data_IF_739456342409
#
_entry.id   IF_739456342409
#
_cell.length_a   1.000
_cell.length_b   1.000
_cell.length_c   1.000
_cell.angle_alpha   90.00
_cell.angle_beta   90.00
_cell.angle_gamma   90.00
#
_symmetry.space_group_name_H-M   'P 1'
#
loop_
_entity.id
_entity.type
_entity.pdbx_description
1 polymer ?
#
# COMPACT_ATOMS: atom_id res chain seq x y z
N UNK A 1 -39.84 6.61 -27.81
CA UNK A 1 -39.79 6.44 -26.80
C UNK A 1 -38.57 5.91 -25.99
N UNK A 2 -37.98 6.82 -25.41
CA UNK A 2 -37.02 7.06 -24.97
C UNK A 2 -36.47 6.46 -23.35
N UNK A 3 -35.03 6.78 -22.79
CA UNK A 3 -34.80 6.15 -21.61
C UNK A 3 -35.90 6.64 -20.42
N UNK A 4 -36.10 5.81 -19.82
CA UNK A 4 -37.24 6.32 -18.47
C UNK A 4 -36.54 6.92 -18.02
N UNK A 5 -37.29 7.56 -17.04
CA UNK A 5 -37.05 8.96 -16.13
C UNK A 5 -36.77 8.30 -15.01
N UNK A 6 -36.63 7.13 -14.69
CA UNK A 6 -35.15 6.40 -13.72
C UNK A 6 -33.79 6.27 -13.93
N UNK A 7 -33.99 6.15 -15.51
CA UNK A 7 -32.75 5.75 -16.11
C UNK A 7 -31.85 7.24 -16.26
N UNK A 8 -32.70 8.23 -16.63
CA UNK A 8 -32.14 9.45 -16.66
C UNK A 8 -31.33 10.43 -15.23
N UNK A 9 -32.18 9.40 -13.89
CA UNK A 9 -31.98 10.00 -12.75
C UNK A 9 -30.70 8.77 -12.25
N UNK A 10 -30.74 7.39 -13.11
CA UNK A 10 -29.70 6.71 -12.16
C UNK A 10 -30.42 5.66 -11.44
N UNK A 11 -31.48 5.49 -11.65
CA UNK A 11 -32.35 4.47 -10.64
C UNK A 11 -32.73 3.55 -11.04
N UNK A 12 -32.77 3.59 -12.55
CA UNK A 12 -32.88 2.04 -13.24
C UNK A 12 -32.01 2.39 -14.38
N UNK A 13 -31.46 0.62 -14.91
CA UNK A 13 -31.25 0.84 -15.89
C UNK A 13 -31.93 0.09 -16.85
N UNK A 14 -33.25 0.51 -17.19
CA UNK A 14 -33.90 0.53 -18.31
C UNK A 14 -33.95 1.59 -19.14
N UNK A 15 -33.44 1.71 -20.15
CA UNK A 15 -33.23 2.79 -21.36
C UNK A 15 -33.88 2.70 -22.58
N UNK A 16 -35.19 1.94 -22.62
CA UNK A 16 -36.26 2.07 -23.71
C UNK A 16 -36.24 1.11 -24.59
N UNK A 17 -36.70 1.69 -26.17
CA UNK A 17 -36.75 0.38 -27.15
C UNK A 17 -35.20 1.18 -27.26
N UNK A 18 -34.65 0.06 -28.55
CA UNK A 18 -33.34 0.47 -29.27
C UNK A 18 -33.49 0.88 -30.55
N UNK A 19 -32.33 1.48 -31.14
CA UNK A 19 -32.20 1.62 -32.57
C UNK A 19 -32.65 0.42 -33.04
N UNK A 20 -33.53 0.14 -34.33
CA UNK A 20 -34.11 -0.96 -35.15
C UNK A 20 -33.03 -1.46 -35.59
N UNK A 21 -32.76 -2.93 -36.20
CA UNK A 21 -31.82 -3.90 -36.43
C UNK A 21 -30.61 -3.15 -35.85
N UNK A 22 -30.04 -2.84 -34.96
CA UNK A 22 -28.97 -2.44 -34.55
C UNK A 22 -28.00 -3.81 -33.44
N UNK A 23 -27.05 -3.88 -33.68
CA UNK A 23 -26.05 -4.67 -33.07
C UNK A 23 -25.11 -3.18 -31.73
N UNK A 24 -25.78 -3.78 -30.72
CA UNK A 24 -25.70 -2.48 -29.60
C UNK A 24 -24.67 -3.30 -28.59
N UNK A 25 -23.70 -2.52 -27.60
CA UNK A 25 -23.28 -2.76 -26.21
C UNK A 25 -23.46 -2.07 -25.09
N UNK A 26 -24.33 -2.78 -24.16
CA UNK A 26 -24.05 -2.00 -22.68
C UNK A 26 -23.17 -2.20 -21.96
N UNK A 27 -22.26 -1.09 -21.63
CA UNK A 27 -21.33 -1.18 -20.81
C UNK A 27 -21.56 -0.76 -19.28
N UNK A 28 -22.02 -1.38 -18.25
CA UNK A 28 -22.87 -1.17 -17.18
C UNK A 28 -21.39 -1.60 -15.86
N UNK A 29 -20.91 0.16 -15.15
CA UNK A 29 -20.09 -0.16 -14.27
C UNK A 29 -20.71 0.13 -12.97
N UNK A 30 -20.62 -0.08 -11.63
CA UNK A 30 -20.96 0.42 -10.29
C UNK A 30 -19.42 0.12 -9.35
N UNK A 31 -19.67 1.30 -8.69
CA UNK A 31 -18.30 0.87 -7.20
C UNK A 31 -19.04 1.26 -6.44
N UNK A 32 -19.11 0.40 -5.02
CA UNK A 32 -19.52 0.79 -3.88
C UNK A 32 -18.32 0.91 -2.90
N UNK A 33 -18.04 1.70 -2.48
CA UNK A 33 -16.98 1.88 -1.07
C UNK A 33 -17.85 2.45 0.16
N UNK A 34 -17.12 1.47 1.31
CA UNK A 34 -17.35 2.01 2.79
C UNK A 34 -16.20 2.45 3.89
N UNK A 35 -16.34 3.62 4.34
CA UNK A 35 -14.59 3.96 5.24
C UNK A 35 -15.61 4.12 6.66
N UNK A 36 -15.03 3.19 7.67
CA UNK A 36 -15.37 4.15 8.79
C UNK A 36 -14.03 4.19 9.62
N UNK A 37 -13.92 5.23 10.27
CA UNK A 37 -12.61 5.74 10.85
C UNK A 37 -13.42 5.92 12.06
N UNK A 38 -12.49 5.64 13.18
CA UNK A 38 -12.23 6.89 14.64
C UNK A 38 -10.92 6.68 14.72
N UNK A 39 -11.12 8.08 15.71
CA UNK A 39 -9.51 8.00 16.65
C UNK A 39 -10.08 8.79 17.98
N UNK A 40 -9.03 7.75 18.86
CA UNK A 40 -9.32 8.13 20.43
C UNK A 40 -7.89 8.65 21.29
N UNK A 41 -7.77 9.09 21.74
CA UNK A 41 -6.82 9.47 22.79
C UNK A 41 -6.65 8.35 23.55
N UNK A 42 -5.39 7.52 23.85
CA UNK A 42 -4.76 6.52 25.51
C UNK A 42 -4.68 6.74 26.16
N UNK A 43 -3.21 8.05 26.17
CA UNK A 43 -3.17 8.49 27.59
C UNK A 43 -2.27 10.07 27.17
N UNK A 44 -1.29 10.53 27.99
CA UNK A 44 -0.90 12.08 27.36
C UNK A 44 -0.16 11.83 26.37
N UNK A 45 -0.35 12.69 24.90
CA UNK A 45 0.79 12.30 23.59
C UNK A 45 0.32 11.59 22.89
N UNK A 46 -0.53 10.34 23.46
CA UNK A 46 -0.35 8.98 22.24
C UNK A 46 -2.05 9.04 21.82
N UNK A 47 -2.19 8.87 20.84
CA UNK A 47 -3.49 8.80 19.93
C UNK A 47 -3.61 7.45 19.28
N UNK A 48 -4.70 6.54 19.08
CA UNK A 48 -4.79 5.72 18.22
C UNK A 48 -6.02 5.93 17.28
N UNK A 49 -5.64 5.88 15.77
CA UNK A 49 -6.80 6.05 14.70
C UNK A 49 -6.97 4.43 14.09
N UNK A 50 -8.29 3.97 14.10
CA UNK A 50 -8.66 2.87 13.80
C UNK A 50 -9.67 3.13 11.99
N UNK A 51 -9.20 2.54 11.15
CA UNK A 51 -10.03 2.50 9.74
C UNK A 51 -10.32 0.87 9.37
N UNK A 52 -11.97 1.00 8.96
CA UNK A 52 -12.38 -0.20 8.49
C UNK A 52 -13.16 0.28 7.09
N UNK A 53 -12.08 -0.49 6.07
CA UNK A 53 -12.87 -0.41 4.14
C UNK A 53 -13.67 -1.86 4.06
N UNK A 54 -14.45 -1.61 3.10
CA UNK A 54 -15.09 -2.36 2.25
C UNK A 54 -15.60 -2.00 1.13
N UNK A 55 -15.46 -2.29 -0.26
CA UNK A 55 -15.94 -2.03 -0.85
C UNK A 55 -16.08 -2.74 -2.11
N UNK A 56 -16.94 -2.71 -3.30
CA UNK A 56 -17.13 -3.89 -4.28
C UNK A 56 -17.38 -3.27 -5.65
N UNK A 57 -17.05 -4.07 -6.95
CA UNK A 57 -17.20 -3.29 -8.65
C UNK A 57 -18.16 -4.09 -8.83
N UNK A 58 -18.67 -4.12 -9.69
CA UNK A 58 -19.28 -4.74 -10.44
C UNK A 58 -19.40 -4.10 -12.41
N UNK A 59 -18.73 -4.90 -13.14
CA UNK A 59 -18.14 -4.09 -14.70
C UNK A 59 -19.37 -5.15 -15.34
N UNK A 60 -20.14 -5.00 -16.17
CA UNK A 60 -21.19 -5.45 -17.06
C UNK A 60 -20.89 -5.46 -18.06
N UNK A 61 -20.81 -5.90 -19.01
CA UNK A 61 -21.15 -5.44 -20.39
C UNK A 61 -21.60 -7.23 -21.21
N UNK A 62 -22.80 -6.11 -21.57
CA UNK A 62 -23.72 -7.09 -22.34
C UNK A 62 -23.85 -6.86 -24.04
N UNK A 63 -23.33 -7.68 -24.88
CA UNK A 63 -23.82 -7.21 -26.05
C UNK A 63 -25.53 -7.90 -26.83
N UNK A 64 -25.89 -6.78 -27.36
CA UNK A 64 -27.34 -6.78 -27.61
C UNK A 64 -27.69 -6.76 -29.08
N UNK A 65 -28.53 -7.08 -29.72
CA UNK A 65 -28.67 -7.78 -31.00
C UNK A 65 -30.68 -6.76 -31.42
N UNK A 66 -30.89 -5.91 -31.28
CA UNK A 66 -32.63 -5.70 -31.92
C UNK A 66 -32.72 -5.98 -33.02
N UNK A 67 -34.24 -6.13 -33.14
CA UNK A 67 -35.32 -6.73 -34.03
C UNK A 67 -35.20 -5.05 -34.83
N UNK A 68 -36.46 -5.47 -35.98
CA UNK A 68 -36.90 -4.52 -36.70
C UNK A 68 -38.05 -3.25 -35.73
N UNK A 69 -38.33 -3.69 -35.02
CA UNK A 69 -39.25 -3.20 -33.63
C UNK A 69 -38.80 -2.45 -32.49
N UNK A 70 -37.24 -2.40 -32.31
CA UNK A 70 -36.50 -2.10 -31.64
C UNK A 70 -36.73 -3.30 -30.05
N UNK A 71 -37.10 -4.36 -30.38
CA UNK A 71 -36.73 -4.96 -29.17
C UNK A 71 -35.48 -5.94 -29.15
N UNK A 72 -35.03 -6.39 -27.94
CA UNK A 72 -33.63 -6.20 -28.14
C UNK A 72 -33.08 -8.10 -27.62
N UNK A 73 -32.66 -8.92 -27.96
CA UNK A 73 -32.03 -10.23 -27.43
C UNK A 73 -30.40 -10.16 -26.98
N UNK A 74 -30.38 -10.41 -25.91
CA UNK A 74 -29.06 -10.93 -25.22
C UNK A 74 -28.40 -11.43 -25.82
N UNK A 75 -27.09 -11.25 -26.68
CA UNK A 75 -26.63 -12.34 -27.58
C UNK A 75 -25.04 -12.64 -26.99
N UNK A 76 -24.26 -12.17 -25.96
CA UNK A 76 -23.87 -12.09 -25.00
C UNK A 76 -23.71 -11.55 -23.81
N UNK A 77 -23.41 -11.83 -22.48
CA UNK A 77 -22.77 -11.32 -21.23
C UNK A 77 -21.92 -11.49 -20.87
N UNK A 78 -21.05 -10.74 -20.00
CA UNK A 78 -19.87 -10.89 -19.39
C UNK A 78 -20.13 -9.99 -18.07
N UNK A 79 -19.70 -10.31 -17.17
CA UNK A 79 -19.46 -9.79 -16.34
C UNK A 79 -18.40 -10.06 -14.91
N UNK A 80 -17.78 -9.03 -14.32
CA UNK A 80 -17.06 -9.23 -13.43
C UNK A 80 -16.50 -8.68 -12.62
N UNK A 81 -15.87 -8.49 -11.30
CA UNK A 81 -16.30 -7.60 -10.41
C UNK A 81 -15.02 -7.44 -9.36
N UNK A 82 -14.46 -6.53 -8.30
CA UNK A 82 -13.78 -6.93 -7.24
C UNK A 82 -14.37 -6.41 -5.93
N UNK A 83 -14.33 -7.60 -4.65
CA UNK A 83 -14.21 -7.47 -3.70
C UNK A 83 -13.50 -6.91 -3.10
N UNK A 84 -13.27 -5.42 -2.09
CA UNK A 84 -11.77 -5.33 -1.35
C UNK A 84 -12.61 -4.84 0.16
N UNK A 85 -11.21 -5.66 1.29
CA UNK A 85 -11.66 -5.14 2.42
C UNK A 85 -10.78 -4.88 3.21
N UNK A 86 -10.61 -4.02 4.26
CA UNK A 86 -9.75 -4.94 5.23
C UNK A 86 -9.24 -5.67 6.10
N UNK A 87 -8.77 -6.56 6.24
CA UNK A 87 -8.10 -8.06 6.27
C UNK A 87 -7.29 -7.59 7.89
N UNK A 88 -6.86 -8.76 8.71
CA UNK A 88 -6.31 -8.89 9.53
C UNK A 88 -5.38 -10.14 9.18
N UNK A 89 -4.15 -10.00 8.66
CA UNK A 89 -2.85 -10.92 8.44
C UNK A 89 -1.74 -10.63 9.46
N UNK A 90 -1.39 -11.08 10.19
CA UNK A 90 -0.19 -10.86 11.35
C UNK A 90 0.98 -11.34 10.40
N UNK A 91 2.20 -11.12 10.40
CA UNK A 91 3.28 -12.04 10.27
C UNK A 91 3.15 -13.75 11.26
N UNK A 92 3.95 -14.81 10.83
CA UNK A 92 3.65 -15.82 11.78
C UNK A 92 5.22 -15.23 12.65
N UNK A 93 5.65 -14.40 13.38
CA UNK A 93 6.85 -14.19 13.66
C UNK A 93 6.76 -13.53 15.08
N UNK A 94 7.48 -14.20 16.49
CA UNK A 94 7.89 -13.52 17.39
C UNK A 94 6.11 -13.65 18.32
N UNK A 95 5.59 -12.85 18.48
CA UNK A 95 4.64 -12.81 19.50
C UNK A 95 3.28 -13.14 18.81
N UNK A 96 3.69 -12.87 17.40
CA UNK A 96 2.55 -13.14 16.76
C UNK A 96 1.95 -15.05 16.05
N UNK A 97 3.22 -15.75 16.53
CA UNK A 97 3.41 -17.22 16.03
C UNK A 97 2.36 -17.60 16.76
N UNK A 98 1.42 -17.33 17.79
CA UNK A 98 1.20 -18.09 18.67
C UNK A 98 -0.85 -18.30 17.61
N UNK A 99 -0.89 -17.63 16.90
CA UNK A 99 -2.01 -17.50 15.95
C UNK A 99 -2.43 -18.50 14.94
N UNK A 100 -1.15 -19.20 14.48
CA UNK A 100 -1.00 -20.12 13.62
C UNK A 100 -1.49 -19.70 12.22
N UNK A 101 -1.54 -18.17 11.90
CA UNK A 101 -1.79 -17.78 10.86
C UNK A 101 -0.70 -17.82 9.58
N UNK A 102 -0.65 -18.14 7.84
CA UNK A 102 0.24 -17.67 7.42
C UNK A 102 0.23 -19.08 5.90
N UNK A 103 1.20 -18.93 5.48
CA UNK A 103 1.08 -19.72 4.16
C UNK A 103 0.98 -21.10 4.39
N UNK A 104 1.62 -21.63 5.76
CA UNK A 104 1.83 -22.83 6.12
C UNK A 104 0.18 -23.30 6.43
N UNK A 105 -0.54 -22.54 7.38
CA UNK A 105 -1.50 -22.57 7.28
C UNK A 105 -3.00 -23.00 6.31
N UNK A 106 -2.14 -22.17 4.97
CA UNK A 106 -3.30 -22.53 3.65
C UNK A 106 -2.70 -24.03 3.39
N UNK A 107 -1.33 -24.24 3.36
CA UNK A 107 -1.12 -25.32 2.52
C UNK A 107 -1.85 -26.82 3.49
N UNK A 108 -1.94 -26.67 4.58
CA UNK A 108 -2.33 -27.40 5.34
C UNK A 108 -4.31 -27.54 5.74
N UNK A 109 -4.73 -26.46 4.96
CA UNK A 109 -6.09 -26.45 4.70
C UNK A 109 -6.77 -26.80 3.05
N UNK A 110 -5.56 -26.52 1.74
CA UNK A 110 -5.84 -26.70 0.81
C UNK A 110 -5.87 -28.48 0.61
N UNK A 111 -7.05 -28.90 0.23
CA UNK A 111 -7.27 -30.47 -0.49
C UNK A 111 -6.99 -31.03 -1.83
N UNK A 112 -5.88 -31.48 -2.05
CA UNK A 112 -5.60 -31.34 -3.43
C UNK A 112 -6.66 -32.47 -4.38
N UNK A 113 -7.40 -33.75 -3.19
CA UNK A 113 -8.16 -34.23 -3.65
C UNK A 113 -9.88 -33.84 -3.81
N UNK A 114 -9.68 -32.60 -3.51
CA UNK A 114 -11.18 -31.95 -3.40
C UNK A 114 -11.80 -32.34 -4.87
N UNK A 115 -13.08 -32.27 -5.40
CA UNK A 115 -13.95 -31.89 -6.87
C UNK A 115 -13.56 -30.55 -7.06
N UNK A 116 -13.74 -29.57 -6.10
CA UNK A 116 -13.20 -28.47 -6.85
C UNK A 116 -12.06 -27.94 -6.17
N UNK A 117 -10.95 -27.78 -6.66
CA UNK A 117 -9.42 -27.61 -6.08
C UNK A 117 -9.06 -25.95 -6.33
N UNK A 118 -9.75 -25.70 -7.06
CA UNK A 118 -9.92 -23.91 -7.21
C UNK A 118 -10.69 -23.38 -6.16
N UNK A 119 -11.59 -23.91 -6.04
CA UNK A 119 -12.61 -23.43 -5.11
C UNK A 119 -12.17 -23.63 -3.30
N UNK A 120 -11.37 -24.83 -3.57
CA UNK A 120 -11.16 -24.86 -2.10
C UNK A 120 -9.64 -24.55 -1.80
N UNK A 121 -8.31 -23.93 -2.78
CA UNK A 121 -7.42 -23.33 -2.58
C UNK A 121 -8.03 -21.96 -2.63
N UNK A 122 -8.82 -21.15 -2.94
CA UNK A 122 -9.37 -20.20 -3.12
C UNK A 122 -9.80 -19.87 -1.12
N UNK A 123 -10.30 -20.86 -0.96
CA UNK A 123 -10.94 -20.13 0.66
C UNK A 123 -10.01 -20.94 1.55
N UNK A 124 -9.31 -21.73 1.29
CA UNK A 124 -7.50 -22.51 2.21
C UNK A 124 -7.12 -21.11 2.25
N UNK A 125 -7.02 -20.11 0.77
CA UNK A 125 -6.01 -18.65 1.11
C UNK A 125 -6.68 -17.94 2.09
N UNK A 126 -8.00 -17.92 2.25
CA UNK A 126 -8.53 -17.04 3.12
C UNK A 126 -8.70 -17.43 4.49
N UNK A 127 -9.07 -18.38 4.65
CA UNK A 127 -8.71 -18.60 6.13
C UNK A 127 -7.67 -18.99 6.45
N UNK A 128 -6.33 -20.00 6.13
CA UNK A 128 -4.96 -19.92 6.11
C UNK A 128 -4.68 -18.47 6.82
N UNK A 129 -4.62 -17.37 6.07
CA UNK A 129 -4.20 -16.02 6.34
C UNK A 129 -4.87 -15.04 7.19
N UNK A 130 -6.59 -15.38 7.91
CA UNK A 130 -6.93 -15.25 8.57
C UNK A 130 -6.31 -15.24 9.68
N UNK A 131 -5.75 -14.18 10.64
CA UNK A 131 -5.64 -14.53 12.14
C UNK A 131 -6.34 -14.39 13.43
N UNK A 132 -7.75 -13.80 12.73
CA UNK A 132 -8.61 -13.97 13.95
C UNK A 132 -10.11 -14.32 13.32
N UNK A 133 -10.76 -15.32 12.75
CA UNK A 133 -12.16 -15.44 12.17
C UNK A 133 -13.08 -15.67 13.06
N UNK A 134 -13.23 -14.91 14.22
CA UNK A 134 -13.81 -14.50 15.13
C UNK A 134 -15.36 -14.39 14.69
N UNK A 135 -15.53 -13.92 13.28
CA UNK A 135 -17.30 -13.37 12.66
C UNK A 135 -17.21 -14.15 12.01
N UNK A 136 -16.11 -15.61 10.99
CA UNK A 136 -16.91 -16.67 10.58
C UNK A 136 -17.38 -17.67 11.62
N UNK A 137 -17.29 -17.64 12.62
CA UNK A 137 -17.59 -18.50 13.84
C UNK A 137 -19.07 -18.70 14.30
N UNK A 138 -19.30 -17.21 13.96
CA UNK A 138 -20.27 -16.42 14.60
C UNK A 138 -21.73 -16.91 13.37
N UNK A 139 -22.97 -18.13 13.49
CA UNK A 139 -23.47 -18.73 12.40
C UNK A 139 -24.31 -17.91 12.15
N UNK A 140 -25.15 -16.67 12.53
CA UNK A 140 -25.65 -15.63 11.91
C UNK A 140 -24.88 -14.94 11.28
N UNK A 141 -23.62 -14.67 10.88
CA UNK A 141 -23.08 -14.04 10.55
C UNK A 141 -21.95 -14.59 9.16
N UNK A 142 -21.97 -15.43 9.14
CA UNK A 142 -21.51 -16.91 8.04
C UNK A 142 -20.91 -15.93 6.59
N UNK A 143 -22.58 -15.42 6.24
CA UNK A 143 -22.36 -15.27 4.66
C UNK A 143 -21.94 -13.78 4.98
N UNK A 144 -22.48 -12.45 5.83
CA UNK A 144 -21.87 -11.32 6.02
C UNK A 144 -20.41 -11.19 6.59
N UNK A 145 -19.83 -12.53 7.08
CA UNK A 145 -18.52 -12.08 6.95
C UNK A 145 -17.60 -12.10 5.92
N UNK A 146 -17.84 -12.37 4.77
CA UNK A 146 -16.97 -12.14 3.58
C UNK A 146 -17.03 -10.49 3.40
N UNK A 147 -17.84 -9.56 4.00
CA UNK A 147 -18.13 -8.20 4.20
C UNK A 147 -17.48 -7.29 5.17
N UNK A 148 -17.48 -8.52 6.04
CA UNK A 148 -16.94 -7.55 7.60
C UNK A 148 -15.37 -7.46 7.44
N UNK A 149 -15.31 -5.67 7.59
CA UNK A 149 -13.97 -5.43 6.91
C UNK A 149 -13.04 -5.63 8.54
N UNK A 150 -12.08 -5.48 8.79
CA UNK A 150 -10.90 -5.47 9.94
C UNK A 150 -10.44 -4.30 10.18
N UNK A 151 -9.91 -3.92 11.70
CA UNK A 151 -9.41 -2.83 11.67
C UNK A 151 -7.82 -2.62 11.33
N UNK A 152 -7.54 -1.70 10.44
CA UNK A 152 -6.39 -0.91 10.39
C UNK A 152 -5.96 0.22 11.96
N UNK A 153 -5.11 0.25 11.72
CA UNK A 153 -4.51 0.98 12.63
C UNK A 153 -3.20 1.63 12.87
N UNK A 154 -3.07 3.17 13.33
CA UNK A 154 -1.97 3.84 13.66
C UNK A 154 -1.80 4.23 14.68
N UNK A 155 -0.75 4.55 15.94
CA UNK A 155 -1.06 4.79 17.05
C UNK A 155 0.42 5.93 16.44
N UNK A 156 0.31 7.05 17.64
CA UNK A 156 1.12 8.06 17.16
C UNK A 156 1.22 8.36 18.63
N UNK A 157 2.56 8.68 19.46
CA UNK A 157 2.77 8.97 20.53
C UNK A 157 3.78 9.68 20.41
N UNK A 158 3.29 11.53 20.52
CA UNK A 158 3.96 12.65 20.86
C UNK A 158 4.49 13.03 22.44
N UNK A 159 5.22 13.49 22.64
CA UNK A 159 5.67 13.91 23.83
C UNK A 159 7.11 12.93 24.80
N UNK A 160 7.93 12.38 23.64
CA UNK A 160 8.67 11.10 24.19
C UNK A 160 10.06 11.92 24.55
N UNK A 161 10.23 13.03 24.62
CA UNK A 161 11.22 13.86 24.63
C UNK A 161 11.30 14.01 26.68
N UNK A 162 10.15 13.88 27.02
CA UNK A 162 9.95 14.17 28.36
C UNK A 162 10.91 12.70 29.04
N UNK A 163 10.76 11.81 28.54
CA UNK A 163 11.48 10.18 29.24
C UNK A 163 12.66 10.78 29.11
N UNK A 164 13.66 10.05 30.27
CA UNK A 164 14.74 10.56 30.93
C UNK A 164 15.81 10.35 29.82
N UNK A 165 15.94 9.33 28.56
CA UNK A 165 16.94 9.27 27.97
C UNK A 165 17.03 10.10 26.63
N UNK A 166 16.09 11.48 26.18
CA UNK A 166 15.68 12.51 25.44
C UNK A 166 15.75 13.45 26.00
N UNK A 167 15.47 13.72 27.26
CA UNK A 167 15.56 14.92 28.22
C UNK A 167 16.00 16.03 27.92
N UNK A 168 17.68 15.56 27.71
CA UNK A 168 18.71 16.38 27.70
C UNK A 168 18.87 16.91 26.28
N UNK A 169 18.77 16.46 25.07
CA UNK A 169 19.12 16.63 23.96
C UNK A 169 17.92 16.59 22.76
N UNK A 170 16.67 16.44 23.34
CA UNK A 170 15.53 16.62 22.23
C UNK A 170 14.47 17.22 22.93
N UNK A 171 14.08 18.60 21.80
CA UNK A 171 13.20 19.38 21.88
C UNK A 171 11.69 18.50 21.48
N UNK A 172 11.68 17.88 21.02
CA UNK A 172 10.22 16.96 20.48
C UNK A 172 11.24 15.64 19.99
N UNK A 173 10.07 14.66 20.62
CA UNK A 173 10.03 13.23 19.92
C UNK A 173 8.96 12.64 19.58
N UNK A 174 8.80 12.07 18.62
CA UNK A 174 7.19 11.64 18.25
C UNK A 174 7.63 9.95 17.60
N UNK A 175 6.60 9.11 18.24
CA UNK A 175 6.60 7.70 17.87
C UNK A 175 5.34 7.58 16.99
N UNK A 176 5.88 7.00 15.50
CA UNK A 176 4.65 6.75 14.81
C UNK A 176 4.64 5.37 14.77
N UNK A 177 3.56 4.30 14.46
CA UNK A 177 3.16 2.90 14.03
C UNK A 177 2.23 2.95 13.54
N UNK A 178 1.90 2.04 12.59
CA UNK A 178 1.02 2.21 11.62
C UNK A 178 1.02 0.60 11.01
N UNK A 179 0.14 -0.06 11.14
CA UNK A 179 -0.35 -1.42 10.78
C UNK A 179 -1.16 -1.13 9.51
N UNK A 180 -1.76 -2.21 8.34
CA UNK A 180 -2.52 -1.85 7.41
C UNK A 180 -2.68 -3.26 6.65
N UNK A 181 -3.79 -4.02 6.45
CA UNK A 181 -4.02 -5.12 6.27
C UNK A 181 -5.16 -4.82 4.70
N UNK A 182 -5.04 -5.80 3.68
CA UNK A 182 -6.23 -5.54 2.99
C UNK A 182 -6.27 -6.77 1.87
N UNK A 183 -7.41 -7.40 1.74
CA UNK A 183 -8.20 -8.10 0.69
C UNK A 183 -8.46 -8.12 -0.70
N UNK A 184 -8.15 -8.69 -1.43
CA UNK A 184 -8.89 -8.14 -2.90
C UNK A 184 -9.09 -9.51 -3.17
N UNK A 185 -10.44 -9.65 -3.64
CA UNK A 185 -10.96 -10.76 -4.71
C UNK A 185 -11.35 -10.42 -5.86
N UNK A 186 -11.27 -10.86 -7.33
CA UNK A 186 -11.47 -10.48 -8.22
C UNK A 186 -11.86 -11.60 -9.05
N UNK A 187 -13.39 -11.87 -9.60
CA UNK A 187 -14.05 -12.37 -9.88
C UNK A 187 -14.66 -11.96 -10.94
N UNK A 188 -15.34 -13.25 -12.13
CA UNK A 188 -16.05 -13.27 -13.77
C UNK A 188 -17.07 -14.34 -13.25
N UNK A 189 -17.93 -14.01 -14.07
CA UNK A 189 -19.19 -14.47 -14.38
C UNK A 189 -19.00 -15.18 -15.85
N UNK A 190 -18.67 -17.01 -15.28
CA UNK A 190 -18.64 -17.99 -16.61
C UNK A 190 -19.95 -18.29 -17.56
N UNK A 191 -19.90 -18.67 -18.60
CA UNK A 191 -20.82 -18.66 -19.71
C UNK A 191 -22.21 -19.19 -19.13
N UNK A 192 -22.32 -20.09 -17.75
CA UNK A 192 -22.73 -20.68 -17.26
C UNK A 192 -23.53 -19.77 -16.39
N UNK A 193 -23.21 -19.01 -16.00
CA UNK A 193 -23.67 -17.64 -14.75
C UNK A 193 -23.37 -17.99 -13.10
N UNK A 194 -22.17 -18.97 -13.38
CA UNK A 194 -21.43 -19.15 -12.12
C UNK A 194 -20.36 -18.24 -11.79
N UNK A 195 -20.33 -17.67 -10.60
CA UNK A 195 -19.01 -16.82 -10.12
C UNK A 195 -17.76 -17.48 -10.04
N UNK A 196 -17.13 -17.32 -10.83
CA UNK A 196 -15.21 -18.07 -11.18
C UNK A 196 -14.43 -16.70 -10.33
N UNK A 197 -13.56 -17.29 -9.09
CA UNK A 197 -12.41 -16.15 -8.48
C UNK A 197 -11.75 -16.78 -9.11
N UNK A 198 -10.86 -15.69 -10.08
CA UNK A 198 -9.94 -15.33 -11.06
C UNK A 198 -8.12 -15.05 -10.14
N UNK A 199 -8.47 -14.19 -9.20
CA UNK A 199 -7.46 -13.22 -8.16
C UNK A 199 -7.83 -13.07 -6.86
N UNK A 200 -7.02 -13.75 -6.40
CA UNK A 200 -6.92 -13.40 -4.54
C UNK A 200 -5.56 -12.45 -4.15
N UNK A 201 -5.94 -11.79 -3.35
CA UNK A 201 -4.52 -10.88 -3.26
C UNK A 201 -4.35 -10.65 -1.56
N UNK A 202 -3.55 -10.90 -0.74
CA UNK A 202 -3.74 -10.24 0.88
C UNK A 202 -2.16 -9.26 0.97
N UNK A 203 -2.55 -8.23 1.47
CA UNK A 203 -1.29 -7.63 1.70
C UNK A 203 -1.55 -7.20 3.55
N UNK A 204 -0.19 -7.36 3.99
CA UNK A 204 0.34 -6.58 5.21
C UNK A 204 1.17 -5.57 5.27
N UNK A 205 1.20 -4.76 6.00
CA UNK A 205 2.05 -3.56 5.88
C UNK A 205 2.22 -2.82 6.93
N UNK A 206 3.48 -2.94 8.15
CA UNK A 206 3.78 -2.29 8.72
C UNK A 206 4.44 -0.65 8.52
N UNK A 207 3.62 0.41 8.04
CA UNK A 207 4.21 1.60 7.55
C UNK A 207 4.56 2.89 8.26
N UNK A 208 5.35 3.35 9.19
CA UNK A 208 6.38 1.89 9.62
C UNK A 208 6.13 1.29 10.51
N UNK A 209 6.91 -0.06 10.87
CA UNK A 209 6.74 -0.42 11.98
C UNK A 209 7.22 0.56 13.27
N UNK A 210 8.16 0.95 13.23
CA UNK A 210 8.76 1.71 14.08
C UNK A 210 9.03 3.40 13.40
N UNK A 211 8.69 4.50 13.83
CA UNK A 211 8.96 5.53 12.94
C UNK A 211 9.17 6.35 13.75
N UNK A 212 10.97 6.95 13.89
CA UNK A 212 10.99 8.31 15.48
C UNK A 212 10.86 9.65 14.67
N UNK A 213 10.76 10.61 14.97
CA UNK A 213 10.61 12.03 14.86
C UNK A 213 11.34 12.60 15.89
N UNK A 214 12.52 13.16 15.69
CA UNK A 214 13.12 13.66 16.46
C UNK A 214 13.66 15.71 16.17
N UNK A 215 13.31 16.33 16.89
CA UNK A 215 13.59 17.95 16.74
C UNK A 215 14.51 17.99 17.78
N UNK A 216 15.63 18.46 17.75
CA UNK A 216 16.37 19.12 18.67
C UNK A 216 16.29 20.40 19.23
N UNK A 217 17.66 20.28 20.34
CA UNK A 217 17.43 22.06 20.68
C UNK A 217 17.72 22.88 19.54
N UNK A 218 18.42 23.99 20.02
CA UNK A 218 18.98 24.98 19.47
C UNK A 218 20.55 24.67 19.45
N UNK A 219 21.22 23.57 18.74
CA UNK A 219 22.32 23.27 18.40
C UNK A 219 23.25 24.18 18.13
N UNK A 220 24.20 24.36 17.70
CA UNK A 220 25.34 25.32 17.11
C UNK A 220 24.61 26.57 16.70
N UNK A 221 23.60 26.87 17.38
CA UNK A 221 23.22 28.56 17.02
C UNK A 221 21.96 27.91 15.93
N UNK A 222 21.09 26.41 15.75
CA UNK A 222 20.58 25.87 14.47
C UNK A 222 20.08 25.18 14.92
N UNK A 223 18.81 24.65 14.08
CA UNK A 223 17.63 23.45 14.07
C UNK A 223 18.29 22.49 13.65
N UNK A 224 18.00 21.45 14.44
CA UNK A 224 18.46 20.06 13.95
C UNK A 224 17.05 19.07 14.00
N UNK A 225 16.67 18.59 13.30
CA UNK A 225 15.94 17.52 13.14
C UNK A 225 16.38 16.30 12.32
N UNK A 226 15.66 15.05 12.69
CA UNK A 226 16.22 13.72 12.06
C UNK A 226 14.68 13.03 12.78
N UNK A 227 14.68 11.88 11.16
CA UNK A 227 13.62 11.26 11.13
C UNK A 227 14.42 9.78 10.77
N UNK A 228 14.21 8.77 11.61
CA UNK A 228 14.36 7.46 11.19
C UNK A 228 12.37 6.28 11.01
N UNK A 229 12.61 5.70 9.99
CA UNK A 229 11.53 4.88 9.37
C UNK A 229 12.12 3.02 9.19
N UNK A 230 11.27 2.65 9.84
CA UNK A 230 11.29 1.40 9.44
C UNK A 230 10.00 0.46 9.21
N UNK A 231 10.18 -0.14 7.89
CA UNK A 231 8.66 -0.18 7.36
C UNK A 231 8.85 -1.74 6.70
N UNK A 232 7.79 -3.09 6.98
CA UNK A 232 8.29 -3.64 6.62
C UNK A 232 6.12 -4.12 6.00
N UNK A 233 6.69 -4.83 4.66
CA UNK A 233 5.38 -5.29 3.56
C UNK A 233 5.49 -6.75 3.32
N UNK A 234 4.14 -7.25 3.28
CA UNK A 234 4.50 -8.59 2.71
C UNK A 234 3.18 -8.38 1.91
N UNK A 235 3.48 -9.38 1.02
CA UNK A 235 1.90 -9.46 -0.29
C UNK A 235 1.73 -10.30 -0.57
N UNK A 236 1.04 -11.23 -0.58
CA UNK A 236 0.61 -12.93 -0.96
C UNK A 236 -0.33 -12.20 -2.59
N UNK A 237 0.18 -12.93 -3.49
CA UNK A 237 -0.89 -12.95 -4.65
C UNK A 237 -1.30 -14.48 -5.21
N UNK A 238 -2.66 -15.35 -5.09
CA UNK A 238 -3.00 -16.60 -5.31
C UNK A 238 -2.70 -16.51 -6.69
N UNK A 239 -2.47 -17.60 -7.55
CA UNK A 239 -2.58 -18.01 -8.68
C UNK A 239 -3.18 -19.05 -8.91
N UNK A 240 -4.66 -19.38 -9.39
CA UNK A 240 -5.75 -20.28 -8.88
C UNK A 240 -5.70 -21.01 -10.17
N UNK A 241 -5.27 -20.80 -10.88
CA UNK A 241 -5.19 -21.20 -12.43
C UNK A 241 -3.45 -22.34 -12.45
N UNK A 242 -2.51 -21.97 -11.58
CA UNK A 242 -0.80 -22.39 -11.60
C UNK A 242 -1.13 -23.06 -10.19
N UNK A 243 -1.72 -22.76 -9.29
CA UNK A 243 -1.76 -22.95 -7.85
C UNK A 243 -0.61 -22.34 -6.86
N UNK A 244 -0.44 -21.58 -7.68
CA UNK A 244 0.68 -21.03 -7.16
C UNK A 244 0.49 -19.75 -6.14
N UNK A 245 1.14 -19.64 -4.54
CA UNK A 245 0.81 -18.49 -4.28
C UNK A 245 2.44 -17.51 -4.25
N UNK A 246 2.28 -16.22 -4.93
CA UNK A 246 3.34 -15.86 -4.75
C UNK A 246 3.76 -14.20 -3.92
N UNK A 247 4.55 -14.56 -3.10
CA UNK A 247 5.01 -13.75 -1.54
C UNK A 247 6.03 -12.77 -2.03
N UNK A 248 5.66 -11.13 -2.14
CA UNK A 248 6.39 -10.33 -2.68
C UNK A 248 6.65 -9.32 -1.00
N UNK A 249 7.99 -9.61 -0.55
CA UNK A 249 8.11 -9.23 0.71
C UNK A 249 9.22 -8.23 0.39
N UNK A 250 8.76 -6.36 1.40
CA UNK A 250 9.19 -5.46 1.52
C UNK A 250 9.72 -5.17 2.81
N UNK A 251 11.01 -4.70 2.59
CA UNK A 251 11.83 -4.41 3.76
C UNK A 251 12.53 -2.73 3.41
N UNK A 252 11.65 -1.97 4.39
CA UNK A 252 12.19 -0.14 4.16
C UNK A 252 12.87 0.48 5.43
N UNK A 253 13.75 0.97 5.07
CA UNK A 253 14.61 1.94 6.08
C UNK A 253 15.03 3.14 5.57
N UNK A 254 14.38 4.40 6.03
CA UNK A 254 14.31 5.38 5.85
C UNK A 254 14.87 6.36 7.04
N UNK A 255 15.82 6.84 6.98
CA UNK A 255 17.07 8.12 7.64
C UNK A 255 16.71 9.16 7.13
N UNK A 256 16.43 10.11 7.57
CA UNK A 256 16.78 11.72 7.17
C UNK A 256 17.41 12.21 8.56
N UNK A 257 18.18 13.52 8.03
CA UNK A 257 18.41 14.55 8.91
C UNK A 257 18.82 15.77 8.75
N UNK A 258 18.37 16.96 8.92
CA UNK A 258 18.30 17.99 8.31
C UNK A 258 18.89 19.29 9.75
N UNK A 259 20.08 20.40 9.06
CA UNK A 259 20.52 20.85 10.00
C UNK A 259 20.36 22.21 9.25
N UNK A 260 19.64 22.55 9.75
CA UNK A 260 19.37 24.60 9.21
C UNK A 260 19.72 25.87 10.63
N UNK A 261 20.24 26.92 9.94
CA UNK A 261 21.22 27.80 10.62
C UNK A 261 20.91 28.90 9.77
N UNK A 262 20.40 29.92 10.47
CA UNK A 262 19.72 31.34 9.60
C UNK A 262 21.19 32.14 10.17
N UNK A 263 21.25 33.70 9.53
CA UNK A 263 22.62 34.31 9.86
C UNK A 263 24.13 34.35 10.08
N UNK A 264 24.38 32.91 9.67
CA UNK A 264 25.95 32.55 9.20
C UNK A 264 26.76 33.85 8.10
N UNK A 265 27.49 34.80 8.87
CA UNK A 265 28.12 35.44 8.01
C UNK A 265 29.76 34.68 7.84
N UNK A 266 29.35 34.44 6.52
CA UNK A 266 30.89 33.97 5.55
C UNK A 266 31.53 35.26 4.97
N UNK A 267 32.54 35.25 5.15
CA UNK A 267 33.04 36.83 4.13
C UNK A 267 33.38 36.44 2.68
N UNK A 268 32.56 36.12 2.23
CA UNK A 268 32.47 36.00 0.54
C UNK A 268 32.56 37.29 -0.21
N UNK A 269 33.97 37.26 -1.19
CA UNK A 269 33.90 38.33 -1.75
C UNK A 269 34.21 39.90 -0.47
N UNK A 270 34.88 39.88 0.34
CA UNK A 270 34.72 41.16 1.00
C UNK A 270 33.47 41.80 1.88
N UNK A 271 32.94 41.19 1.71
CA UNK A 271 30.79 41.60 2.24
C UNK A 271 30.56 40.56 3.06
N UNK A 272 30.18 40.90 4.77
CA UNK A 272 29.55 40.22 5.34
C UNK A 272 27.89 40.30 5.41
N UNK A 273 27.83 38.99 4.41
CA UNK A 273 26.15 38.63 4.50
C UNK A 273 25.89 37.56 5.15
N UNK A 274 24.83 38.40 5.64
CA UNK A 274 24.36 37.18 6.71
C UNK A 274 23.10 36.21 6.24
N UNK A 275 23.86 34.90 5.69
CA UNK A 275 22.93 33.51 4.93
C UNK A 275 22.53 32.87 5.70
N UNK A 276 21.42 32.32 4.99
CA UNK A 276 20.92 31.02 5.55
C UNK A 276 21.89 29.90 4.99
N UNK A 277 22.10 28.54 6.02
CA UNK A 277 22.08 27.43 5.58
C UNK A 277 21.81 26.65 5.97
N UNK A 278 21.30 25.14 4.86
CA UNK A 278 20.57 24.22 5.31
C UNK A 278 21.58 23.06 4.46
N UNK A 279 21.32 21.65 5.72
CA UNK A 279 22.00 20.69 5.19
C UNK A 279 20.97 19.36 5.48
N UNK A 280 20.60 19.10 4.04
CA UNK A 280 20.04 17.78 4.30
C UNK A 280 20.32 16.43 3.96
N UNK A 281 20.37 15.68 4.33
CA UNK A 281 21.14 14.20 4.39
C UNK A 281 19.59 13.34 4.39
N UNK A 282 19.71 12.40 3.08
CA UNK A 282 18.63 11.28 3.41
C UNK A 282 19.94 9.97 2.85
N UNK A 283 18.85 8.87 3.64
CA UNK A 283 19.30 7.71 3.42
C UNK A 283 18.02 6.69 3.48
N UNK A 284 17.93 5.55 2.29
CA UNK A 284 16.73 4.62 2.10
C UNK A 284 17.53 3.33 1.50
N UNK A 285 17.06 2.42 2.21
CA UNK A 285 17.69 0.70 2.07
C UNK A 285 15.71 0.46 1.47
N UNK A 286 15.95 -0.10 0.27
CA UNK A 286 14.25 -0.85 0.03
C UNK A 286 15.55 -2.58 0.06
N UNK A 287 15.21 -3.16 0.20
CA UNK A 287 14.95 -4.53 -0.34
C UNK A 287 13.72 -5.54 -0.20
N UNK A 288 13.66 -5.79 -1.59
CA UNK A 288 12.46 -6.95 -2.33
C UNK A 288 13.38 -8.50 -2.13
N UNK A 289 12.04 -8.81 -2.01
CA UNK A 289 12.50 -10.40 -2.20
C UNK A 289 11.07 -10.79 -2.72
N UNK A 290 10.98 -11.67 -3.76
CA UNK A 290 9.79 -12.67 -4.58
C UNK A 290 10.03 -13.88 -4.31
N UNK A 291 8.93 -15.10 -3.66
CA UNK A 291 9.27 -16.46 -3.59
C UNK A 291 7.99 -16.87 -3.66
N UNK A 292 8.18 -18.43 -4.56
CA UNK A 292 6.65 -18.73 -5.49
C UNK A 292 6.68 -19.80 -4.42
N UNK A 293 5.31 -20.28 -3.48
CA UNK A 293 4.98 -21.19 -2.83
C UNK A 293 3.99 -22.43 -3.79
N UNK A 294 4.79 -23.32 -4.08
CA UNK A 294 3.79 -24.44 -5.15
C UNK A 294 2.46 -25.00 -4.36
N UNK A 295 1.37 -25.04 -4.35
CA UNK A 295 0.54 -25.74 -3.53
C UNK A 295 0.34 -27.18 -3.56
N UNK A 296 0.73 -27.79 -4.94
CA UNK A 296 0.90 -29.05 -4.93
C UNK A 296 2.04 -29.76 -4.48
N UNK A 297 2.92 -28.92 -4.28
CA UNK A 297 4.15 -29.50 -4.01
C UNK A 297 4.82 -28.57 -2.84
N UNK A 298 4.20 -28.77 -1.70
CA UNK A 298 4.34 -27.37 -0.53
C UNK A 298 5.95 -28.01 -0.02
N UNK A 299 6.59 -26.34 0.00
CA UNK A 299 7.77 -26.26 0.77
C UNK A 299 7.53 -25.05 1.84
N UNK A 300 7.84 -24.94 3.04
CA UNK A 300 7.67 -24.19 3.56
C UNK A 300 9.07 -22.89 3.54
N UNK A 301 9.82 -23.31 2.89
CA UNK A 301 11.18 -22.39 2.38
C UNK A 301 10.82 -21.58 1.22
N UNK A 302 9.57 -22.18 0.36
CA UNK A 302 9.28 -22.25 -1.05
C UNK A 302 10.49 -21.98 -2.18
N UNK A 303 10.02 -21.22 -3.44
CA UNK A 303 11.25 -21.53 -4.94
C UNK A 303 11.49 -19.85 -4.76
N UNK A 304 12.66 -19.22 -4.57
CA UNK A 304 12.92 -18.04 -4.52
C UNK A 304 13.24 -17.55 -6.37
N UNK A 305 12.69 -16.73 -5.96
CA UNK A 305 12.02 -16.49 -7.97
C UNK A 305 13.47 -15.05 -8.31
N UNK A 306 13.01 -13.74 -7.21
CA UNK A 306 13.44 -12.89 -7.64
C UNK A 306 13.67 -11.61 -6.62
N UNK A 307 14.84 -10.79 -6.73
CA UNK A 307 14.97 -10.14 -5.40
C UNK A 307 15.78 -9.05 -6.00
N UNK A 308 15.72 -7.88 -5.15
CA UNK A 308 16.58 -6.77 -5.22
C UNK A 308 16.94 -5.75 -3.94
N UNK A 309 17.89 -5.20 -3.53
CA UNK A 309 18.47 -4.79 -2.37
C UNK A 309 18.78 -3.31 -3.42
N UNK A 310 18.03 -2.28 -2.83
CA UNK A 310 17.94 -0.74 -3.26
C UNK A 310 18.43 0.06 -2.26
N UNK A 311 19.93 0.90 -2.52
CA UNK A 311 20.14 1.61 -1.55
C UNK A 311 20.64 3.02 -2.00
N UNK A 312 20.04 4.10 -1.37
CA UNK A 312 20.17 5.36 -2.19
C UNK A 312 20.68 6.56 -0.71
N UNK A 313 21.99 7.24 -1.27
CA UNK A 313 22.16 8.08 -0.02
C UNK A 313 22.34 9.50 -1.13
N UNK A 314 21.65 10.47 -0.14
CA UNK A 314 21.89 12.00 -0.82
C UNK A 314 22.21 12.90 -0.04
N UNK A 315 23.63 13.13 0.63
CA UNK A 315 23.50 14.69 1.05
C UNK A 315 23.50 15.67 0.02
N UNK A 316 22.89 17.13 0.69
CA UNK A 316 22.85 18.21 0.28
C UNK A 316 22.64 19.12 0.83
N UNK A 317 23.70 20.31 0.48
CA UNK A 317 23.80 21.22 0.95
C UNK A 317 23.25 23.06 -0.16
N UNK A 318 22.19 23.21 0.97
CA UNK A 318 21.86 24.72 0.38
C UNK A 318 22.06 25.70 0.89
N UNK A 319 22.48 27.36 -0.15
CA UNK A 319 23.00 27.99 1.07
C UNK A 319 21.72 29.17 0.22
N UNK A 320 21.25 30.20 1.28
CA UNK A 320 20.27 31.57 0.15
C UNK A 320 21.22 32.48 0.60
N UNK A 321 22.00 33.31 -0.73
CA UNK A 321 22.78 34.10 -0.62
C UNK A 321 22.09 35.61 -0.96
N UNK A 322 20.25 35.53 -1.34
CA UNK A 322 19.57 36.69 -1.26
C UNK A 322 18.28 35.63 -1.74
N UNK A 323 17.20 36.78 -1.46
CA UNK A 323 15.78 36.33 -1.45
C UNK A 323 15.58 35.63 -2.95
N UNK A 324 16.36 36.26 -3.35
CA UNK A 324 16.46 36.13 -4.97
C UNK A 324 16.92 34.76 -5.68
N UNK A 325 18.42 34.96 -4.99
CA UNK A 325 19.25 33.70 -5.31
C UNK A 325 19.52 32.61 -4.24
N UNK A 326 19.51 31.08 -4.67
CA UNK A 326 19.37 30.05 -3.83
C UNK A 326 20.71 29.06 -4.33
N UNK A 327 21.64 28.87 -4.08
CA UNK A 327 22.81 27.98 -4.56
C UNK A 327 22.79 26.29 -3.64
N UNK A 328 22.22 25.19 -4.33
CA UNK A 328 22.50 23.73 -3.92
C UNK A 328 23.08 23.16 -4.13
N UNK A 329 24.20 22.60 -3.57
CA UNK A 329 25.13 21.22 -4.17
C UNK A 329 24.13 20.40 -3.20
N UNK A 330 24.61 19.31 -4.48
CA UNK A 330 23.86 17.71 -4.28
C UNK A 330 24.46 16.54 -4.59
N UNK A 331 25.23 15.35 -3.67
CA UNK A 331 25.39 14.12 -3.94
C UNK A 331 24.47 13.13 -4.09
N UNK A 332 24.05 12.23 -4.53
CA UNK A 332 23.16 10.96 -5.06
C UNK A 332 23.54 9.86 -5.09
N UNK A 333 24.05 8.76 -4.26
CA UNK A 333 24.42 7.86 -4.91
C UNK A 333 23.22 6.42 -4.66
N UNK A 334 23.24 5.85 -5.77
CA UNK A 334 22.24 4.73 -6.01
C UNK A 334 22.62 3.60 -6.20
N UNK A 335 23.12 2.43 -5.45
CA UNK A 335 23.12 1.06 -6.02
C UNK A 335 21.63 0.17 -5.60
N UNK A 336 21.95 -0.98 -6.86
CA UNK A 336 20.69 -1.81 -7.01
C UNK A 336 22.03 -3.61 -6.89
N UNK A 337 21.43 -4.22 -5.48
CA UNK A 337 22.34 -5.52 -5.60
C UNK A 337 21.45 -6.61 -5.98
N UNK A 338 21.35 -7.29 -6.88
CA UNK A 338 20.18 -8.41 -7.16
C UNK A 338 20.81 -9.49 -5.81
N UNK A 339 19.12 -10.43 -5.33
CA UNK A 339 19.06 -11.04 -4.20
C UNK A 339 18.40 -12.32 -4.91
N UNK A 340 19.06 -13.86 -4.63
CA UNK A 340 18.46 -14.88 -4.98
C UNK A 340 18.80 -15.27 -6.32
N UNK A 341 17.57 -15.70 -7.11
CA UNK A 341 17.92 -16.04 -8.93
C UNK A 341 17.28 -14.78 -9.47
N UNK A 342 18.03 -13.53 -8.47
CA UNK A 342 17.26 -12.35 -9.37
C UNK A 342 18.01 -12.25 -10.78
N UNK A 343 17.40 -11.50 -12.22
CA UNK A 343 18.48 -11.38 -13.36
C UNK A 343 18.86 -10.03 -13.49
N UNK A 344 18.81 -9.54 -12.49
CA UNK A 344 18.84 -7.67 -12.17
C UNK A 344 20.91 -7.56 -12.24
N UNK A 345 21.64 -6.96 -13.18
CA UNK A 345 23.19 -6.49 -13.00
C UNK A 345 22.89 -5.95 -11.82
N UNK A 346 23.76 -5.86 -11.02
CA UNK A 346 24.04 -5.00 -9.97
C UNK A 346 25.16 -3.61 -10.62
N UNK A 347 24.11 -2.57 -9.87
CA UNK A 347 24.19 -1.25 -11.04
C UNK A 347 24.77 -0.05 -9.47
N UNK A 348 25.52 1.04 -9.76
CA UNK A 348 26.19 1.89 -8.85
C UNK A 348 25.51 2.97 -9.84
N UNK A 349 25.08 4.10 -9.32
CA UNK A 349 25.26 5.36 -10.21
C UNK A 349 25.69 6.23 -9.02
N UNK A 350 26.44 7.12 -9.12
CA UNK A 350 26.87 8.38 -8.78
C UNK A 350 26.73 9.68 -9.34
N UNK A 351 25.41 10.47 -8.90
CA UNK A 351 25.40 11.62 -9.31
C UNK A 351 25.70 12.63 -8.67
N UNK A 352 26.10 13.96 -9.12
CA UNK A 352 26.80 15.31 -8.69
C UNK A 352 25.67 16.33 -8.98
N UNK A 353 25.60 17.77 -8.17
CA UNK A 353 24.92 18.47 -9.16
C UNK A 353 25.04 19.99 -8.34
N UNK A 354 24.89 20.98 -9.08
CA UNK A 354 25.09 22.27 -8.74
C UNK A 354 23.57 22.81 -8.99
N UNK A 355 22.43 23.14 -8.57
CA UNK A 355 21.15 23.88 -8.80
C UNK A 355 21.90 25.60 -8.25
N UNK A 356 21.19 26.04 -8.85
CA UNK A 356 21.17 27.67 -9.10
C UNK A 356 19.62 27.75 -9.08
N UNK A 357 18.97 28.56 -8.37
CA UNK A 357 17.84 29.22 -8.73
C UNK A 357 17.89 30.56 -8.26
N UNK A 358 17.02 30.83 -9.34
CA UNK A 358 16.91 32.68 -9.39
C UNK A 358 15.81 33.02 -9.88
N UNK A 359 15.56 33.83 -8.65
CA UNK A 359 13.81 34.29 -9.12
C UNK A 359 13.92 35.58 -9.28
N UNK A 360 13.23 35.75 -10.90
CA UNK A 360 13.20 37.66 -10.99
C UNK A 360 11.62 37.85 -10.81
N UNK A 361 11.72 38.89 -9.70
CA UNK A 361 10.99 39.47 -9.85
C UNK A 361 10.96 40.88 -10.38
N UNK A 362 9.39 41.07 -11.15
CA UNK A 362 9.15 42.59 -12.22
C UNK A 362 8.96 43.33 -11.42
N UNK A 363 9.13 44.42 -11.19
CA UNK A 363 8.86 45.74 -10.66
C UNK A 363 6.86 46.19 -11.57
#
# INVERSE_FOLDING_TARGET
NGPTRGFMVGLSSNVGRRAPNGNLQDVFSQKNSFDFKTSRPLWEGAKIDLTWKVGWSLNKTTSLQSDKDGNVTVQNQTASGTLTRSFLSLPPTLVFSVFKSGIKKVSELYDPESEDQAANLSQAFTDGFETFPIFGRLGFLKDLSKYIPRPNWRLTWDGLEKIFIFKAVAKKVTLDHSYSSGYTEGWRLSPDGKKQIQTQKIEYAFSPLAGFNITFGELWGGNIIGSIKYGVRTNYDLGLSTKNITETFSKDIGVTAGFSKSGFEIPLFGVSLKNDIEFSFSYTSSQNSEIIFDMDDFNEEGKPQNGTTRVTLEPRVKYTISSKVTLSIFYRRSSVTPEGASRIPPTTTNEAGLDVHIAIQGN
#
